data_IF_902077645325
#
_entry.id   IF_902077645325
#
_cell.length_a   1.000
_cell.length_b   1.000
_cell.length_c   1.000
_cell.angle_alpha   90.00
_cell.angle_beta   90.00
_cell.angle_gamma   90.00
#
_symmetry.space_group_name_H-M   'P 1'
#
loop_
_entity.id
_entity.type
_entity.pdbx_description
1 polymer ?
#
# COMPACT_ATOMS: atom_id res chain seq x y z
N UNK A 1 15.64 3.62 -12.60
CA UNK A 1 14.91 3.62 -11.46
C UNK A 1 13.73 4.89 -11.16
N UNK A 2 12.71 4.37 -10.78
CA UNK A 2 11.57 5.17 -10.71
C UNK A 2 11.54 6.10 -9.23
N UNK A 3 10.58 7.35 -9.87
CA UNK A 3 10.39 8.18 -8.66
C UNK A 3 9.01 7.92 -8.09
N UNK A 4 8.05 7.13 -8.55
CA UNK A 4 7.09 6.59 -8.19
C UNK A 4 6.55 5.37 -8.47
N UNK A 5 5.96 4.64 -7.85
CA UNK A 5 5.34 3.08 -7.71
C UNK A 5 3.59 3.30 -7.12
N UNK A 6 2.62 3.21 -8.18
CA UNK A 6 1.29 3.27 -7.96
C UNK A 6 0.98 1.61 -8.14
N UNK A 7 0.23 1.73 -7.47
CA UNK A 7 -0.88 0.15 -7.16
C UNK A 7 -2.48 0.44 -7.22
N UNK A 8 -3.22 0.50 -8.36
CA UNK A 8 -4.16 -0.02 -8.24
C UNK A 8 -4.98 -0.91 -8.04
N UNK A 9 -4.31 -1.86 -8.53
CA UNK A 9 -5.06 -3.23 -8.53
C UNK A 9 -5.87 -3.73 -7.40
N UNK A 10 -6.93 -3.87 -7.23
CA UNK A 10 -8.14 -4.48 -6.39
C UNK A 10 -8.64 -5.91 -6.59
N UNK A 11 -8.41 -6.84 -5.77
CA UNK A 11 -8.82 -8.30 -6.24
C UNK A 11 -10.08 -8.17 -6.60
N UNK A 12 -10.53 -9.24 -7.04
CA UNK A 12 -11.90 -9.30 -7.92
C UNK A 12 -12.63 -9.88 -6.27
N UNK A 13 -13.50 -9.12 -5.77
CA UNK A 13 -14.37 -9.17 -4.62
C UNK A 13 -15.26 -10.85 -4.89
N UNK A 14 -15.47 -11.16 -3.60
CA UNK A 14 -16.25 -12.43 -3.85
C UNK A 14 -17.01 -12.57 -2.58
N UNK A 15 -17.37 -11.29 -2.34
CA UNK A 15 -18.41 -11.31 -0.79
C UNK A 15 -18.01 -11.64 0.28
N UNK A 16 -16.90 -11.59 0.68
CA UNK A 16 -16.32 -12.54 1.59
C UNK A 16 -15.17 -11.44 2.12
N UNK A 17 -15.39 -10.91 3.25
CA UNK A 17 -14.39 -10.18 3.71
C UNK A 17 -13.57 -9.98 4.27
N UNK A 18 -12.97 -11.70 4.64
CA UNK A 18 -11.43 -11.77 4.98
C UNK A 18 -10.94 -11.93 4.09
N UNK A 19 -11.82 -13.08 3.39
CA UNK A 19 -10.75 -13.20 2.04
C UNK A 19 -10.16 -12.13 1.12
N UNK A 20 -11.02 -11.35 1.14
CA UNK A 20 -11.06 -9.95 0.03
C UNK A 20 -10.08 -9.37 0.64
N UNK A 21 -10.28 -9.19 1.71
CA UNK A 21 -8.93 -8.45 2.72
C UNK A 21 -7.86 -8.66 2.55
N UNK A 22 -7.49 -10.14 2.37
CA UNK A 22 -6.16 -10.96 2.53
C UNK A 22 -5.87 -10.57 0.99
N UNK A 23 -6.61 -10.65 0.42
CA UNK A 23 -5.96 -10.64 -0.90
C UNK A 23 -5.70 -9.13 -1.38
N UNK A 24 -6.35 -8.16 -1.19
CA UNK A 24 -6.17 -6.70 -1.26
C UNK A 24 -4.59 -6.76 -0.43
N UNK A 25 -4.19 -6.96 0.79
CA UNK A 25 -2.77 -7.18 1.20
C UNK A 25 -2.22 -7.54 0.45
N UNK A 26 -2.30 -8.83 0.63
CA UNK A 26 -0.99 -9.19 -0.77
C UNK A 26 -0.60 -8.51 -2.06
N UNK A 27 -1.84 -7.98 -2.65
CA UNK A 27 -1.52 -7.19 -3.93
C UNK A 27 -0.87 -5.92 -3.10
N UNK A 28 -1.28 -5.49 -2.39
CA UNK A 28 -0.63 -4.39 -1.91
C UNK A 28 1.18 -4.37 -1.21
N UNK A 29 1.06 -5.80 -0.27
CA UNK A 29 2.30 -6.26 -0.42
C UNK A 29 3.61 -6.41 -1.61
N UNK A 30 2.62 -7.18 -2.73
CA UNK A 30 3.73 -6.98 -4.14
C UNK A 30 4.25 -6.08 -4.53
N UNK A 31 2.96 -5.04 -4.93
CA UNK A 31 3.78 -3.58 -4.77
C UNK A 31 4.54 -2.86 -4.06
N UNK A 32 4.65 -3.48 -2.67
CA UNK A 32 5.55 -2.41 -1.84
C UNK A 32 7.03 -3.40 -2.30
N UNK A 33 6.87 -4.85 -2.46
CA UNK A 33 8.11 -5.37 -3.00
C UNK A 33 8.69 -4.60 -4.12
N UNK A 34 7.81 -4.32 -5.42
CA UNK A 34 8.09 -3.99 -6.46
C UNK A 34 8.65 -2.36 -6.39
N UNK A 35 8.53 -1.24 -5.45
CA UNK A 35 8.95 -0.36 -5.17
C UNK A 35 10.45 -0.60 -4.54
N UNK A 36 10.40 -1.15 -3.58
CA UNK A 36 11.87 -1.54 -2.73
C UNK A 36 12.58 -2.05 -3.67
N UNK A 37 12.60 -2.83 -4.97
CA UNK A 37 13.61 -3.30 -5.80
C UNK A 37 13.77 -2.00 -7.05
N UNK A 38 12.47 -0.89 -7.17
CA UNK A 38 13.00 0.32 -8.36
C UNK A 38 12.75 1.56 -8.14
N UNK A 39 12.29 1.71 -7.13
CA UNK A 39 12.58 3.29 -6.43
C UNK A 39 13.67 3.44 -5.93
N UNK A 40 13.91 5.21 -6.77
CA UNK A 40 15.33 5.79 -5.75
C UNK A 40 14.94 6.25 -4.60
N UNK A 41 16.09 6.06 -3.96
CA UNK A 41 15.93 7.33 -2.51
C UNK A 41 15.06 8.37 -3.33
N UNK A 42 14.26 8.58 -2.01
CA UNK A 42 13.52 9.37 -2.11
C UNK A 42 12.30 9.43 -2.54
N UNK A 43 11.73 8.41 -3.21
CA UNK A 43 10.84 8.06 -4.47
C UNK A 43 9.24 7.86 -3.05
N UNK A 44 8.26 7.72 -4.12
CA UNK A 44 7.38 7.48 -3.65
C UNK A 44 6.35 6.69 -4.21
N UNK A 45 5.30 5.83 -2.82
CA UNK A 45 4.74 4.45 -3.38
C UNK A 45 3.31 4.97 -2.55
N UNK A 46 2.19 4.83 -3.74
CA UNK A 46 0.67 4.72 -3.55
C UNK A 46 0.05 3.30 -3.80
N UNK A 47 -0.45 2.93 -3.02
CA UNK A 47 -0.81 1.50 -3.24
C UNK A 47 -2.83 1.48 -2.58
N UNK A 48 -3.55 1.25 -3.73
CA UNK A 48 -5.04 1.05 -2.48
C UNK A 48 -4.91 -0.71 -1.94
N UNK A 49 -5.67 -0.16 -0.98
CA UNK A 49 -5.61 -1.18 0.03
C UNK A 49 -7.05 -1.44 0.86
N UNK A 50 -7.59 -2.40 1.21
CA UNK A 50 -8.92 -2.78 2.16
C UNK A 50 -8.21 -2.67 3.64
N UNK A 51 -8.88 -1.66 4.66
CA UNK A 51 -8.44 -1.97 5.61
C UNK A 51 -9.01 -2.95 6.53
N UNK A 52 -8.77 -3.75 6.96
CA UNK A 52 -8.97 -4.84 7.63
C UNK A 52 -8.13 -4.66 8.90
N UNK A 53 -8.06 -6.79 9.24
CA UNK A 53 -7.46 -6.99 10.47
C UNK A 53 -5.72 -6.56 10.28
N UNK A 54 -5.13 -6.93 9.15
CA UNK A 54 -3.48 -6.82 9.03
C UNK A 54 -3.80 -5.65 8.69
N UNK A 55 -4.29 -4.55 8.42
CA UNK A 55 -3.87 -3.35 7.73
C UNK A 55 -2.39 -2.79 8.62
N UNK A 56 -2.81 -3.01 9.89
CA UNK A 56 -2.03 -2.03 10.91
C UNK A 56 -0.05 -2.44 10.26
N UNK A 57 -0.16 -4.24 10.19
CA UNK A 57 0.99 -4.62 9.71
C UNK A 57 1.70 -4.22 8.78
N UNK A 58 1.31 -4.12 7.76
CA UNK A 58 1.14 -3.61 6.31
C UNK A 58 1.81 -2.47 6.42
N UNK A 59 1.16 -0.99 7.23
CA UNK A 59 1.04 0.06 7.54
C UNK A 59 2.95 0.08 7.77
N UNK A 60 3.15 -0.73 8.86
CA UNK A 60 4.23 -0.99 9.73
C UNK A 60 5.47 -1.57 8.51
N UNK A 61 5.07 -2.20 7.90
CA UNK A 61 6.17 -2.27 6.48
C UNK A 61 6.32 -1.51 6.24
N UNK A 62 5.27 -0.66 5.53
CA UNK A 62 5.49 0.83 4.56
C UNK A 62 6.45 1.71 5.53
N UNK A 63 5.79 2.02 6.70
CA UNK A 63 7.12 2.88 7.31
C UNK A 63 8.46 2.51 7.69
N UNK A 64 8.73 1.55 7.34
CA UNK A 64 9.99 0.89 8.33
C UNK A 64 10.84 1.89 6.63
N UNK A 65 10.02 1.42 5.18
CA UNK A 65 10.50 1.56 3.95
C UNK A 65 10.68 3.40 3.69
N UNK A 66 9.84 4.06 4.00
CA UNK A 66 9.37 5.26 3.94
C UNK A 66 9.63 6.37 4.91
N UNK A 67 10.12 7.59 5.01
CA UNK A 67 10.05 8.64 5.60
C UNK A 67 8.81 8.92 5.84
N UNK A 68 8.16 9.18 5.56
CA UNK A 68 6.39 9.15 5.43
C UNK A 68 5.34 8.89 5.42
N UNK A 69 4.53 8.23 5.83
CA UNK A 69 3.36 7.41 5.69
C UNK A 69 2.34 8.07 5.70
N UNK A 70 1.08 8.51 4.96
CA UNK A 70 -0.27 8.92 5.17
C UNK A 70 -1.35 7.78 4.79
N UNK A 71 -2.25 7.75 5.51
CA UNK A 71 -3.50 7.05 5.02
C UNK A 71 -4.23 7.92 4.64
N UNK A 72 -4.72 7.84 3.26
CA UNK A 72 -5.75 8.94 2.55
C UNK A 72 -7.70 7.80 2.22
N UNK A 73 -8.46 8.17 2.20
CA UNK A 73 -9.41 7.59 2.38
C UNK A 73 -10.29 8.73 1.18
N UNK A 74 -10.14 7.81 -0.08
CA UNK A 74 -11.01 8.33 -0.91
C UNK A 74 -12.62 8.68 -0.84
N UNK A 75 -12.83 10.23 -1.42
CA UNK A 75 -14.14 10.65 -0.70
C UNK A 75 -15.58 9.81 -1.26
N UNK A 76 -14.83 9.16 -2.84
CA UNK A 76 -16.53 9.27 -3.18
C UNK A 76 -16.72 7.33 -3.00
N UNK A 77 -15.93 7.07 -1.99
CA UNK A 77 -16.11 5.15 -1.64
C UNK A 77 -17.73 5.34 -0.66
N UNK A 78 -18.59 5.24 -1.21
CA UNK A 78 -19.59 5.21 -0.13
C UNK A 78 -19.68 3.64 0.34
N UNK A 79 -19.66 3.11 -0.58
CA UNK A 79 -19.97 1.37 -0.81
C UNK A 79 -18.79 0.91 -0.45
N UNK A 80 -17.53 0.72 -0.37
CA UNK A 80 -15.89 0.74 0.12
C UNK A 80 -16.23 1.62 1.01
N UNK A 81 -15.92 1.80 2.39
CA UNK A 81 -15.56 2.69 3.35
C UNK A 81 -14.37 2.27 3.87
N UNK A 82 -14.24 0.51 3.84
CA UNK A 82 -12.70 0.33 4.32
C UNK A 82 -11.87 0.34 3.11
N UNK A 83 -12.47 0.83 1.94
CA UNK A 83 -10.91 1.31 0.79
C UNK A 83 -9.98 2.09 1.16
N UNK A 84 -9.16 2.35 1.53
CA UNK A 84 -7.95 3.46 1.50
C UNK A 84 -6.51 3.53 0.53
N UNK A 85 -5.89 4.76 0.34
CA UNK A 85 -4.74 4.77 -0.29
C UNK A 85 -3.44 4.79 0.98
N UNK A 86 -2.80 3.84 0.88
CA UNK A 86 -1.58 4.43 1.62
C UNK A 86 -0.42 4.90 0.90
N UNK A 87 0.26 6.29 1.14
CA UNK A 87 1.36 6.80 0.61
C UNK A 87 2.31 6.93 1.09
N UNK A 88 3.17 6.54 1.06
CA UNK A 88 4.69 6.61 1.61
C UNK A 88 5.27 7.30 0.45
N UNK A 89 6.05 8.36 1.19
CA UNK A 89 7.31 9.44 0.84
C UNK A 89 8.10 9.13 1.07
N UNK A 90 9.33 9.80 0.29
CA UNK A 90 10.66 9.30 1.05
C UNK A 90 11.22 8.10 0.88
N UNK A 91 11.23 7.40 -0.22
CA UNK A 91 12.16 5.98 0.08
C UNK A 91 13.59 6.17 0.64
N UNK A 92 13.61 5.02 1.36
CA UNK A 92 15.39 5.29 2.14
C UNK A 92 15.90 4.36 1.64
N UNK A 93 15.89 3.46 0.55
CA UNK A 93 16.39 2.47 -0.41
C UNK A 93 16.88 1.45 0.27
N UNK A 94 17.53 0.81 -0.17
CA UNK A 94 18.20 -0.71 0.72
C UNK A 94 18.90 -0.59 1.82
N UNK A 95 19.55 0.27 1.97
CA UNK A 95 20.16 0.68 3.01
C UNK A 95 19.70 1.06 3.92
N UNK A 96 18.93 1.36 4.38
CA UNK A 96 17.72 1.37 5.65
C UNK A 96 17.46 -0.09 6.52
N UNK A 97 18.02 -1.18 5.65
CA UNK A 97 18.43 -2.15 6.30
C UNK A 97 18.86 -2.67 7.99
#
# INVERSE_FOLDING_TARGET
>A
MSGLVTSDMAPKTIGVKITDEARSLELARMALAVARDTLRRGGALVVKVFMGGDFPVFRKEVQAAFDAVQVVRPEATRERSYEVYVVGKGFRGEASR
#
